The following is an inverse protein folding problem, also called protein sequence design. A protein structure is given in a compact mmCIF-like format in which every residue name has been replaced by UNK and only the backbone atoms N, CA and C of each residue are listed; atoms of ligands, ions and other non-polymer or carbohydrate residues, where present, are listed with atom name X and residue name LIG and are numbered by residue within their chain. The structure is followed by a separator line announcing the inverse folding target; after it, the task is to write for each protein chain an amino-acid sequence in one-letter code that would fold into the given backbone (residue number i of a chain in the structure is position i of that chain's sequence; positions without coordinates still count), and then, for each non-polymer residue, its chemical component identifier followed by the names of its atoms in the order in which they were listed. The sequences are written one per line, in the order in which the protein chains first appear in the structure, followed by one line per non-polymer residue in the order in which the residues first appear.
data_IF_780887970758
#
_entry.id   IF_780887970758
#
_cell.length_a   1.000
_cell.length_b   1.000
_cell.length_c   1.000
_cell.angle_alpha   90.00
_cell.angle_beta   90.00
_cell.angle_gamma   90.00
#
_symmetry.space_group_name_H-M   'P 1'
#
loop_
_entity.id
_entity.type
_entity.pdbx_description
1 polymer ?
#
# COMPACT_ATOMS: atom_id res chain seq x y z
N UNK A 1 14.19 8.29 16.58
CA UNK A 1 13.43 7.01 15.78
C UNK A 1 12.97 8.09 13.99
N UNK A 2 13.39 9.16 13.94
CA UNK A 2 12.54 9.97 12.73
C UNK A 2 13.77 9.83 11.74
N UNK A 3 14.91 9.77 11.75
CA UNK A 3 16.16 9.24 10.41
C UNK A 3 16.24 8.01 9.69
N UNK A 4 15.87 7.00 10.20
CA UNK A 4 15.44 5.42 9.78
C UNK A 4 14.47 5.25 8.93
N UNK A 5 13.02 5.67 9.77
CA UNK A 5 11.65 5.60 8.94
C UNK A 5 11.54 6.22 7.88
N UNK A 6 12.25 7.26 7.73
CA UNK A 6 11.76 8.93 6.31
C UNK A 6 12.36 7.63 5.30
N UNK A 7 13.99 6.47 5.38
CA UNK A 7 14.55 6.09 4.68
C UNK A 7 13.58 4.73 3.99
N UNK A 8 13.21 3.76 5.05
CA UNK A 8 12.66 2.92 4.45
C UNK A 8 11.22 2.87 4.07
N UNK A 9 10.72 4.05 4.32
CA UNK A 9 9.53 4.71 3.37
C UNK A 9 9.37 5.10 1.82
N UNK A 10 10.63 5.98 1.89
CA UNK A 10 11.38 6.41 0.26
C UNK A 10 11.98 5.02 -0.47
N UNK A 11 12.57 4.25 0.27
CA UNK A 11 12.62 2.62 -0.35
C UNK A 11 11.30 1.95 -0.70
N UNK A 12 10.52 2.01 0.03
CA UNK A 12 9.52 1.04 -0.24
C UNK A 12 8.38 1.63 -1.19
N UNK A 13 8.70 2.82 -1.24
CA UNK A 13 7.78 4.24 -2.33
C UNK A 13 8.50 3.58 -3.99
N UNK A 14 9.67 3.92 -3.84
CA UNK A 14 11.00 3.08 -4.78
C UNK A 14 10.25 2.62 -5.52
N UNK A 15 10.55 1.42 -4.64
CA UNK A 15 10.07 -0.62 -5.17
C UNK A 15 8.37 -0.23 -5.31
N UNK A 16 7.42 0.47 -5.09
CA UNK A 16 6.05 0.26 -5.32
C UNK A 16 6.06 1.08 -6.60
N UNK A 17 6.67 2.03 -6.55
CA UNK A 17 6.62 2.81 -8.37
C UNK A 17 6.96 1.87 -9.17
N UNK A 18 7.90 1.39 -9.09
CA UNK A 18 8.96 0.03 -10.33
C UNK A 18 7.41 -1.12 -10.09
N UNK A 19 6.56 -1.62 -9.29
CA UNK A 19 5.81 -2.36 -9.36
C UNK A 19 4.89 -2.26 -9.80
N UNK A 20 4.16 -1.23 -9.45
CA UNK A 20 3.21 -0.11 -10.00
C UNK A 20 3.24 -0.14 -11.51
N UNK A 21 4.23 0.30 -12.08
CA UNK A 21 4.72 0.53 -13.53
C UNK A 21 4.75 -1.20 -14.19
N UNK A 22 5.39 -1.79 -13.66
CA UNK A 22 4.76 -3.33 -14.28
C UNK A 22 3.23 -3.74 -14.45
N UNK A 23 2.68 -3.18 -13.07
CA UNK A 23 1.31 -3.87 -12.65
C UNK A 23 0.71 -3.23 -14.16
N UNK A 24 1.09 -1.91 -14.32
CA UNK A 24 0.13 -0.96 -15.83
C UNK A 24 0.71 -1.67 -16.33
N UNK A 25 2.08 -1.82 -16.96
CA UNK A 25 2.14 -2.45 -18.30
C UNK A 25 1.83 -3.77 -18.66
N UNK A 26 1.78 -4.42 -17.46
CA UNK A 26 0.77 -6.17 -17.40
C UNK A 26 -0.76 -6.48 -17.77
N UNK A 27 -1.54 -5.23 -17.62
CA UNK A 27 -2.75 -4.85 -18.28
C UNK A 27 -3.00 -4.83 -19.14
N UNK A 28 -4.10 -5.59 -19.59
CA UNK A 28 -4.41 -5.12 -21.03
C UNK A 28 -5.19 -3.45 -21.40
N UNK A 29 -5.33 -2.94 -22.47
CA UNK A 29 -5.42 -1.42 -22.72
C UNK A 29 -7.10 -1.47 -22.67
N UNK A 30 -7.61 -2.25 -22.36
CA UNK A 30 -9.22 -2.80 -21.84
C UNK A 30 -9.46 -2.10 -20.40
N UNK A 31 -8.27 -3.28 -19.64
CA UNK A 31 -7.87 -2.75 -17.88
C UNK A 31 -7.59 -1.92 -17.96
N UNK A 32 -6.87 -1.01 -18.45
CA UNK A 32 -5.65 0.50 -17.88
C UNK A 32 -6.60 1.03 -17.93
N UNK A 33 -7.07 1.57 -19.14
CA UNK A 33 -8.86 2.31 -19.09
C UNK A 33 -9.35 2.08 -17.94
N UNK A 34 -10.26 0.96 -17.64
CA UNK A 34 -10.99 0.71 -16.44
C UNK A 34 -10.54 1.22 -15.37
N UNK A 35 -9.24 1.17 -15.09
CA UNK A 35 -8.20 1.53 -14.01
C UNK A 35 -8.24 2.53 -13.57
N UNK A 36 -8.20 3.68 -14.77
CA UNK A 36 -7.75 5.09 -15.35
C UNK A 36 -9.57 5.76 -14.54
N UNK A 37 -10.71 5.02 -14.82
CA UNK A 37 -11.77 5.41 -14.46
C UNK A 37 -12.27 5.46 -13.61
N UNK A 38 -11.60 4.29 -12.11
CA UNK A 38 -11.54 4.34 -11.04
C UNK A 38 -10.71 5.37 -9.98
N UNK A 39 -9.90 6.04 -10.60
CA UNK A 39 -9.08 6.84 -10.41
C UNK A 39 -9.44 8.54 -9.86
N UNK A 40 -10.50 7.98 -9.15
CA UNK A 40 -11.60 9.57 -8.89
C UNK A 40 -10.33 11.06 -8.54
N UNK A 41 -9.38 11.15 -7.69
CA UNK A 41 -8.33 11.88 -7.32
C UNK A 41 -7.23 12.19 -8.87
N UNK A 42 -7.99 11.87 -9.61
CA UNK A 42 -6.33 12.01 -10.80
C UNK A 42 -7.74 13.03 -11.52
N UNK A 43 -7.25 14.13 -12.07
CA UNK A 43 -8.06 14.94 -13.15
C UNK A 43 -7.89 13.88 -14.49
N UNK A 44 -9.00 14.00 -15.30
CA UNK A 44 -9.26 13.57 -16.56
C UNK A 44 -8.40 13.98 -17.33
N UNK A 45 -7.80 15.00 -17.74
CA UNK A 45 -6.89 15.57 -18.12
C UNK A 45 -5.59 15.12 -17.89
N UNK A 46 -5.04 15.08 -16.88
CA UNK A 46 -3.96 14.79 -16.43
C UNK A 46 -4.14 12.74 -16.87
N UNK A 47 -5.03 11.94 -17.01
CA UNK A 47 -4.70 10.78 -17.46
C UNK A 47 -4.67 10.49 -18.99
N UNK A 48 -5.67 11.47 -19.06
CA UNK A 48 -5.40 11.35 -20.92
C UNK A 48 -3.82 11.75 -21.94
N UNK A 49 -3.57 12.77 -20.63
CA UNK A 49 -2.06 13.20 -21.03
C UNK A 49 -1.27 12.10 -20.31
N UNK A 50 -1.04 11.22 -19.59
CA UNK A 50 0.14 11.01 -19.14
C UNK A 50 0.42 9.64 -19.45
N UNK A 51 1.74 9.40 -20.17
CA UNK A 51 1.98 7.74 -20.39
C UNK A 51 1.88 6.95 -19.45
N UNK A 52 1.66 5.91 -20.02
CA UNK A 52 1.26 4.64 -19.15
C UNK A 52 2.54 4.05 -18.40
N UNK A 53 3.77 4.37 -18.50
CA UNK A 53 5.47 4.37 -17.81
C UNK A 53 5.16 5.30 -16.96
N UNK A 54 4.61 6.72 -16.88
CA UNK A 54 4.56 7.59 -16.01
C UNK A 54 3.45 7.99 -14.91
N UNK A 55 2.32 7.12 -15.39
CA UNK A 55 1.57 7.08 -14.52
C UNK A 55 1.25 6.51 -13.27
N UNK A 56 2.68 5.26 -13.15
CA UNK A 56 2.71 5.16 -11.66
C UNK A 56 3.22 5.83 -10.82
N UNK A 57 3.91 6.89 -11.43
CA UNK A 57 4.12 8.00 -10.55
C UNK A 57 3.18 9.19 -10.54
N UNK A 58 2.46 9.09 -11.03
CA UNK A 58 1.31 10.55 -10.80
C UNK A 58 0.10 9.89 -9.84
N UNK A 59 -0.06 8.35 -10.07
CA UNK A 59 -1.03 7.68 -8.73
C UNK A 59 -0.47 7.78 -7.43
N UNK A 60 0.96 7.67 -7.27
CA UNK A 60 1.69 7.96 -5.64
C UNK A 60 1.98 9.35 -5.71
N UNK A 61 2.00 10.30 -6.33
CA UNK A 61 2.29 12.08 -6.08
C UNK A 61 0.39 12.67 -5.87
N UNK A 62 -0.23 11.44 -6.28
CA UNK A 62 -1.88 11.91 -5.88
C UNK A 62 -2.69 11.31 -4.84
N UNK A 63 -2.66 10.12 -4.46
CA UNK A 63 -2.56 9.28 -3.65
C UNK A 63 -1.50 8.97 -2.01
N UNK A 64 -0.56 9.33 -2.74
CA UNK A 64 0.42 8.98 -1.61
C UNK A 64 0.71 7.33 -1.59
N UNK A 65 1.41 6.65 -0.79
CA UNK A 65 2.37 5.55 -1.02
C UNK A 65 1.24 4.59 -0.51
N UNK A 66 0.56 4.64 1.10
CA UNK A 66 -0.19 4.50 1.45
C UNK A 66 -1.42 4.23 0.38
N UNK A 67 -2.40 5.25 0.16
CA UNK A 67 -3.51 4.99 -0.53
C UNK A 67 -3.23 4.46 -1.79
N UNK A 68 -2.48 4.77 -2.04
CA UNK A 68 -2.49 4.24 -3.77
C UNK A 68 -1.98 2.87 -3.18
N UNK A 69 -1.23 1.86 -2.50
CA UNK A 69 -1.52 0.75 -2.75
C UNK A 69 -2.76 0.37 -1.79
N UNK A 70 -3.93 0.35 -1.57
CA UNK A 70 -5.08 0.31 -0.93
C UNK A 70 -6.12 0.25 -2.22
N UNK A 71 -6.19 1.53 -2.99
CA UNK A 71 -7.18 2.03 -4.21
C UNK A 71 -6.60 0.76 -5.39
N UNK A 72 -5.26 0.56 -5.49
CA UNK A 72 -4.78 -0.33 -7.01
C UNK A 72 -5.27 -1.27 -6.40
N UNK A 73 -4.85 -1.87 -5.40
CA UNK A 73 -5.01 -3.39 -4.77
C UNK A 73 -6.83 -3.09 -4.78
N UNK A 74 -7.36 -2.37 -4.71
CA UNK A 74 -9.28 -2.70 -4.88
C UNK A 74 -9.78 -2.57 -6.57
N UNK A 75 -9.37 -1.66 -7.10
CA UNK A 75 -9.22 -1.84 -8.77
C UNK A 75 -8.93 -2.80 -8.74
N UNK A 76 -8.01 -3.73 -8.75
CA UNK A 76 -7.54 -4.59 -9.28
C UNK A 76 -8.19 -5.92 -9.17
N UNK A 77 -8.77 -5.99 -7.35
CA UNK A 77 -9.76 -6.76 -7.07
C UNK A 77 -11.32 -6.77 -8.26
N UNK A 78 -11.50 -5.37 -8.93
CA UNK A 78 -12.63 -5.34 -9.54
C UNK A 78 -12.11 -5.86 -11.00
N UNK A 79 -11.24 -5.09 -11.18
CA UNK A 79 -11.00 -5.36 -12.51
C UNK A 79 -10.53 -6.99 -13.61
N UNK A 80 -9.72 -7.08 -12.50
CA UNK A 80 -8.85 -8.04 -12.97
C UNK A 80 -9.11 -9.39 -12.00
N UNK A 81 -10.41 -9.82 -11.54
CA UNK A 81 -10.55 -10.80 -10.62
C UNK A 81 -10.67 -12.33 -10.61
N UNK A 82 -9.64 -12.52 -11.95
CA UNK A 82 -8.76 -14.17 -12.06
C UNK A 82 -7.54 -13.78 -12.76
N UNK A 83 -7.06 -12.85 -12.67
CA UNK A 83 -5.80 -12.44 -13.05
C UNK A 83 -4.65 -12.64 -12.23
N UNK A 84 -4.60 -13.94 -11.89
CA UNK A 84 -3.35 -14.17 -10.91
C UNK A 84 -2.02 -14.03 -10.80
N UNK A 85 -1.40 -13.05 -12.16
CA UNK A 85 -0.18 -12.62 -12.39
C UNK A 85 -0.05 -11.23 -11.63
N UNK A 86 -0.90 -10.43 -11.72
CA UNK A 86 -1.23 -9.42 -11.19
C UNK A 86 -1.33 -8.96 -9.42
N UNK A 87 -2.51 -10.38 -9.24
CA UNK A 87 -2.49 -10.19 -7.83
C UNK A 87 -0.64 -10.96 -7.49
N UNK A 88 -0.33 -11.59 -8.13
CA UNK A 88 0.73 -12.33 -7.03
C UNK A 88 1.47 -10.92 -7.14
N UNK A 89 1.72 -9.60 -8.07
CA UNK A 89 2.21 -8.86 -8.35
C UNK A 89 2.25 -8.00 -6.89
N UNK A 90 0.89 -7.38 -6.22
CA UNK A 90 0.27 -6.80 -5.60
C UNK A 90 0.40 -7.80 -4.10
N UNK A 91 -0.09 -8.94 -3.51
CA UNK A 91 0.24 -9.26 -2.65
C UNK A 91 1.41 -9.28 -1.79
N UNK A 92 3.26 -8.99 -2.37
CA UNK A 92 3.72 -9.17 -1.02
C UNK A 92 4.27 -7.92 -1.20
N UNK A 93 3.50 -6.50 -2.06
CA UNK A 93 3.59 -5.43 -0.89
C UNK A 93 2.40 -5.04 -0.42
N UNK A 94 1.70 -5.51 -0.23
CA UNK A 94 0.29 -5.53 0.81
C UNK A 94 1.01 -5.99 1.85
N UNK A 95 1.53 -7.51 2.22
CA UNK A 95 2.17 -8.00 3.16
C UNK A 95 3.08 -6.75 4.02
N UNK A 96 4.03 -6.85 3.09
CA UNK A 96 5.58 -5.60 3.44
C UNK A 96 4.50 -4.19 4.20
N UNK A 97 3.58 -3.70 3.76
CA UNK A 97 3.30 -2.11 4.39
C UNK A 97 2.06 -2.72 5.32
N UNK A 98 1.23 -3.67 5.17
CA UNK A 98 0.83 -4.00 6.39
C UNK A 98 2.16 -4.33 7.94
N UNK A 99 3.09 -5.05 7.72
CA UNK A 99 3.61 -5.23 8.51
C UNK A 99 4.36 -3.65 9.24
N UNK A 100 4.66 -2.74 8.29
CA UNK A 100 4.95 -1.70 8.42
C UNK A 100 3.63 -0.59 9.43
N UNK A 101 2.77 -0.74 8.64
CA UNK A 101 1.49 -0.14 9.79
C UNK A 101 1.04 -0.46 11.01
N UNK A 102 1.44 -1.79 10.89
CA UNK A 102 1.82 -2.32 12.27
C UNK A 102 2.59 -2.71 13.40
N UNK A 103 4.34 -2.22 12.55
CA UNK A 103 5.19 -1.77 13.46
C UNK A 103 4.51 -0.46 13.98
N UNK A 104 4.27 0.62 13.30
CA UNK A 104 3.99 2.48 14.00
C UNK A 104 2.76 2.21 15.05
N UNK A 105 2.13 1.52 14.69
CA UNK A 105 0.51 0.88 15.23
C UNK A 105 1.16 0.54 16.76
N UNK A 106 2.25 -0.54 17.01
CA UNK A 106 2.37 -1.40 17.91
C UNK A 106 3.65 -0.78 19.00
N UNK A 107 4.14 0.31 18.44
CA UNK A 107 5.25 1.29 18.91
C UNK A 107 4.31 2.31 20.28
N UNK A 108 2.70 2.31 19.94
CA UNK A 108 1.93 3.05 20.63
C UNK A 108 1.33 1.69 21.65
N UNK A 109 1.11 0.97 21.32
CA UNK A 109 0.53 0.06 22.43
C UNK A 109 1.69 -0.48 23.51
N UNK A 110 3.05 -0.13 23.40
CA UNK A 110 3.72 -0.37 24.44
C UNK A 110 4.19 0.62 24.91
N UNK A 111 3.65 1.71 25.08
CA UNK A 111 3.75 2.94 26.01
C UNK A 111 2.48 3.73 26.69
N UNK A 112 1.54 2.76 26.42
CA UNK A 112 0.09 2.90 27.10
C UNK A 112 -0.53 2.22 28.56
N UNK A 113 0.64 1.40 28.70
CA UNK A 113 0.27 0.11 29.74
C UNK A 113 0.77 0.19 31.04
N UNK A 114 0.74 0.92 31.87
CA UNK A 114 1.01 0.93 33.17
C UNK A 114 -0.27 0.86 33.41
N UNK A 115 -1.01 -0.36 33.99
CA UNK A 115 -1.43 -0.79 34.72
C UNK A 115 -1.36 -2.02 34.74
N UNK A 116 -0.86 -3.21 36.11
CA UNK A 116 -1.40 -3.18 37.34
C UNK A 116 -1.54 -4.41 37.35
N UNK A 117 -0.92 -5.08 38.19
CA UNK A 117 -1.64 -6.27 38.01
C UNK A 117 -0.34 -7.54 38.64
N UNK A 118 0.58 -6.91 40.11
CA UNK A 118 1.56 -7.97 40.57
C UNK A 118 0.91 -9.32 40.27
N UNK A 119 1.90 -9.98 40.20
CA UNK A 119 2.16 -11.88 40.65
C UNK A 119 1.82 -12.17 42.24
N UNK A 120 1.56 -13.16 42.80
CA UNK A 120 1.55 -13.80 43.95
C UNK A 120 -0.04 -14.23 44.42
N UNK A 121 0.18 -15.50 44.21
CA UNK A 121 0.63 -16.95 44.81
C UNK A 121 0.59 -17.00 46.28
N UNK A 122 0.29 -18.21 46.05
CA UNK A 122 0.29 -19.19 47.53
C UNK A 122 -0.72 -18.95 48.29
N UNK A 123 -1.57 -19.74 49.14
CA UNK A 123 -1.62 -21.46 49.32
C UNK A 123 -2.68 -21.37 50.89
N UNK A 124 -3.06 -22.27 51.02
CA UNK A 124 -3.64 -22.89 52.12
C UNK A 124 -3.37 -22.18 53.03
N UNK A 125 -4.49 -22.06 54.26
CA UNK A 125 -5.28 -23.09 55.25
C UNK A 125 -7.05 -22.81 55.75
#
# INVERSE_FOLDING_TARGET
VSSTMSKEVTKLEKQWGKKLSSILEELTDYQYKRMLTYLNKIPEQTKSRTARGKMAQVIIQHYGLEKSIDEINNIVARICKRDRKIRGLLEPMLKKFKALREQQTGNERRSGGAAGGAAGGENMQ
#
